data_IF_525343895817
#
_entry.id   IF_525343895817
#
_cell.length_a   1.000
_cell.length_b   1.000
_cell.length_c   1.000
_cell.angle_alpha   90.00
_cell.angle_beta   90.00
_cell.angle_gamma   90.00
#
_symmetry.space_group_name_H-M   'P 1'
#
loop_
_entity.id
_entity.type
_entity.pdbx_description
1 polymer ?
#
# COMPACT_ATOMS: atom_id res chain seq x y z
N UNK A 1 10.52 6.51 21.33
CA UNK A 1 9.20 6.41 21.07
C UNK A 1 8.57 5.04 21.00
N UNK A 2 7.37 4.99 20.70
CA UNK A 2 6.86 3.24 20.49
C UNK A 2 7.09 3.26 19.27
N UNK A 3 8.02 1.79 19.48
CA UNK A 3 8.08 0.43 17.96
C UNK A 3 6.26 0.15 17.72
N UNK A 4 6.73 0.34 16.15
CA UNK A 4 5.36 -0.26 15.58
C UNK A 4 5.36 -1.51 15.43
N UNK A 5 4.46 -2.57 15.69
CA UNK A 5 4.61 -3.91 15.76
C UNK A 5 3.14 -4.31 15.06
N UNK A 6 2.04 -3.54 14.56
CA UNK A 6 1.09 -3.97 14.00
C UNK A 6 1.32 -3.09 12.73
N UNK A 7 1.11 -3.99 11.45
CA UNK A 7 0.11 -3.63 10.07
C UNK A 7 -0.98 -3.74 10.09
N UNK A 8 -1.55 -3.30 8.74
CA UNK A 8 -3.11 -3.70 8.08
C UNK A 8 -2.28 -3.41 6.99
N UNK A 9 -3.54 -4.34 5.95
CA UNK A 9 -3.14 -4.31 4.40
C UNK A 9 -5.19 -4.28 4.17
N UNK A 10 -5.43 -3.38 3.73
CA UNK A 10 -7.11 -3.03 2.82
C UNK A 10 -6.75 -3.60 1.73
N UNK A 11 -7.67 -5.02 1.55
CA UNK A 11 -7.66 -6.06 0.37
C UNK A 11 -9.20 -6.15 0.02
N UNK A 12 -10.08 -5.51 0.97
CA UNK A 12 -11.80 -5.79 0.33
C UNK A 12 -12.25 -5.19 -1.02
N UNK A 13 -11.96 -4.85 -1.70
CA UNK A 13 -12.43 -4.19 -2.77
C UNK A 13 -12.45 -5.31 -3.90
N UNK A 14 -13.68 -4.98 -5.03
CA UNK A 14 -14.14 -5.63 -5.64
C UNK A 14 -13.02 -5.72 -7.01
N UNK A 15 -12.40 -4.98 -7.06
CA UNK A 15 -10.90 -4.97 -8.35
C UNK A 15 -12.00 -4.99 -9.70
N UNK A 16 -12.97 -3.84 -10.01
CA UNK A 16 -14.10 -4.35 -10.98
C UNK A 16 -12.90 -3.53 -12.63
N UNK A 17 -12.05 -2.57 -12.00
CA UNK A 17 -11.45 -2.40 -12.87
C UNK A 17 -10.24 -3.25 -13.89
N UNK A 18 -10.14 -4.73 -13.29
CA UNK A 18 -9.69 -5.84 -13.53
C UNK A 18 -9.96 -6.47 -14.11
N UNK A 19 -12.00 -6.61 -14.17
CA UNK A 19 -12.73 -7.28 -14.85
C UNK A 19 -12.37 -7.65 -16.29
N UNK A 20 -12.21 -8.99 -17.11
CA UNK A 20 -12.76 -9.64 -16.13
C UNK A 20 -11.56 -11.02 -15.14
N UNK A 21 -10.20 -10.75 -15.04
CA UNK A 21 -9.99 -11.23 -14.01
C UNK A 21 -10.24 -11.68 -12.99
N UNK A 22 -11.17 -10.49 -12.04
CA UNK A 22 -11.35 -10.54 -11.11
C UNK A 22 -12.65 -11.04 -10.92
N UNK A 23 -13.08 -11.65 -11.43
CA UNK A 23 -14.37 -12.63 -11.55
C UNK A 23 -14.29 -13.95 -10.35
N UNK A 24 -12.97 -14.63 -10.82
CA UNK A 24 -12.51 -15.72 -9.37
C UNK A 24 -11.74 -15.14 -8.87
N UNK A 25 -11.00 -14.35 -8.93
CA UNK A 25 -9.49 -13.81 -8.21
C UNK A 25 -9.66 -12.25 -7.70
N UNK A 26 -9.43 -12.18 -6.28
CA UNK A 26 -8.98 -11.07 -5.79
C UNK A 26 -7.96 -10.71 -5.89
N UNK A 27 -7.73 -9.13 -6.46
CA UNK A 27 -7.13 -8.33 -7.28
C UNK A 27 -5.41 -8.16 -6.52
N UNK A 28 -5.53 -8.76 -5.50
CA UNK A 28 -4.60 -8.36 -4.24
C UNK A 28 -3.72 -10.04 -4.33
N UNK A 29 -4.70 -10.68 -5.40
CA UNK A 29 -4.00 -11.91 -5.44
C UNK A 29 -3.47 -12.08 -6.83
N UNK A 30 -3.56 -11.43 -7.36
CA UNK A 30 -2.65 -11.24 -9.48
C UNK A 30 -1.16 -11.76 -9.12
N UNK A 31 -1.10 -12.35 -9.76
CA UNK A 31 0.86 -12.96 -9.62
C UNK A 31 1.41 -12.21 -10.43
N UNK A 32 2.21 -11.78 -9.30
CA UNK A 32 3.71 -10.85 -10.01
C UNK A 32 5.13 -11.51 -9.86
N UNK A 33 5.67 -11.70 -10.79
CA UNK A 33 7.08 -12.16 -10.87
C UNK A 33 8.18 -11.17 -9.49
N UNK A 34 8.49 -11.61 -8.81
CA UNK A 34 9.13 -10.88 -7.26
C UNK A 34 10.56 -10.87 -8.19
N UNK A 35 11.39 -9.71 -7.47
CA UNK A 35 12.84 -9.50 -7.39
C UNK A 35 13.82 -10.74 -7.52
N UNK A 36 13.38 -11.71 -6.44
CA UNK A 36 14.16 -13.05 -6.21
C UNK A 36 13.81 -14.42 -7.59
N UNK A 37 13.02 -13.79 -8.35
CA UNK A 37 12.74 -14.64 -9.62
C UNK A 37 11.23 -15.33 -9.28
N UNK A 38 10.73 -15.58 -7.97
CA UNK A 38 9.83 -16.22 -7.50
C UNK A 38 8.10 -15.61 -8.14
N UNK A 39 7.32 -16.27 -8.55
CA UNK A 39 5.87 -15.53 -8.86
C UNK A 39 5.15 -15.86 -7.76
N UNK A 40 4.30 -14.67 -7.13
CA UNK A 40 3.84 -14.40 -5.79
C UNK A 40 3.42 -13.69 -6.00
N UNK A 41 1.79 -13.61 -5.16
CA UNK A 41 0.71 -12.88 -5.41
C UNK A 41 1.00 -11.19 -4.96
N UNK A 42 0.88 -10.11 -4.98
CA UNK A 42 1.12 -8.99 -4.49
C UNK A 42 0.31 -8.54 -3.13
N UNK A 43 -0.37 -9.49 -2.89
CA UNK A 43 -0.65 -9.49 -1.22
C UNK A 43 0.65 -10.05 -0.51
N UNK A 44 1.56 -11.35 -0.85
CA UNK A 44 2.50 -12.00 -0.35
C UNK A 44 3.56 -10.86 -0.37
N UNK A 45 3.92 -10.07 -1.53
CA UNK A 45 4.59 -9.41 -1.29
C UNK A 45 4.69 -7.59 -0.41
N UNK A 46 3.37 -7.36 -0.09
CA UNK A 46 2.70 -6.45 0.96
C UNK A 46 3.22 -6.88 2.38
N UNK A 47 2.51 -8.32 2.56
CA UNK A 47 2.96 -9.12 3.81
C UNK A 47 4.63 -9.37 4.00
N UNK A 48 5.39 -9.11 3.00
CA UNK A 48 7.04 -9.56 3.34
C UNK A 48 7.52 -8.27 3.39
N UNK A 49 6.87 -7.48 2.54
CA UNK A 49 7.85 -5.99 2.77
C UNK A 49 7.41 -5.42 4.64
N UNK A 50 5.73 -5.79 5.04
CA UNK A 50 5.47 -5.50 6.50
C UNK A 50 6.52 -6.05 7.43
N UNK A 51 7.17 -7.68 7.10
CA UNK A 51 7.50 -8.33 7.99
C UNK A 51 9.08 -7.73 8.12
N UNK A 52 9.24 -7.48 6.87
CA UNK A 52 10.67 -7.80 6.17
C UNK A 52 11.46 -6.07 7.29
N UNK A 53 9.98 -5.22 7.38
CA UNK A 53 10.70 -3.88 8.42
C UNK A 53 10.22 -3.69 9.41
N UNK A 54 10.10 -5.63 10.24
CA UNK A 54 9.94 -5.50 11.72
C UNK A 54 8.64 -5.51 12.48
N UNK A 55 7.51 -5.75 11.56
CA UNK A 55 5.93 -5.85 11.97
C UNK A 55 5.72 -7.32 12.51
N UNK A 56 5.26 -7.14 13.42
CA UNK A 56 5.11 -8.65 13.65
C UNK A 56 3.38 -9.58 13.74
N UNK A 57 2.66 -8.30 13.28
CA UNK A 57 1.09 -8.70 13.10
C UNK A 57 0.63 -8.06 12.39
N UNK A 58 0.39 -8.65 11.13
CA UNK A 58 -0.53 -8.11 9.86
C UNK A 58 -2.22 -8.56 10.06
N UNK A 59 -2.68 -7.53 9.91
CA UNK A 59 -4.76 -7.40 9.73
C UNK A 59 -4.50 -7.71 8.49
N UNK A 60 -5.24 -8.26 7.93
CA UNK A 60 -5.70 -7.94 6.03
C UNK A 60 -6.95 -8.03 6.25
N UNK A 61 -7.52 -6.77 5.97
CA UNK A 61 -8.94 -6.53 5.34
C UNK A 61 -9.33 -7.06 4.03
N UNK A 62 -10.30 -8.27 4.45
CA UNK A 62 -11.01 -8.92 3.32
C UNK A 62 -12.65 -8.89 2.77
N UNK A 63 -12.77 -9.40 1.74
CA UNK A 63 -14.39 -9.21 1.59
C UNK A 63 -14.49 -10.42 1.90
N UNK A 64 -15.69 -10.96 2.65
CA UNK A 64 -16.48 -12.25 2.57
C UNK A 64 -16.23 -13.21 1.66
N UNK A 65 -16.28 -13.25 0.54
CA UNK A 65 -15.92 -14.22 -0.80
C UNK A 65 -14.57 -14.68 -0.49
N UNK A 66 -13.40 -13.34 -0.60
CA UNK A 66 -12.06 -13.75 -0.81
C UNK A 66 -11.10 -14.24 0.41
N UNK A 67 -11.66 -14.72 1.78
CA UNK A 67 -11.10 -14.67 2.90
C UNK A 67 -10.85 -16.18 2.74
N UNK A 68 -11.55 -16.94 2.38
CA UNK A 68 -11.34 -17.97 2.69
C UNK A 68 -9.99 -18.60 2.03
N UNK A 69 -10.07 -18.01 0.54
CA UNK A 69 -9.20 -18.40 -0.38
C UNK A 69 -7.40 -17.69 0.45
N UNK A 70 -7.77 -16.17 0.70
CA UNK A 70 -6.44 -16.06 1.33
C UNK A 70 -5.75 -16.49 2.20
N UNK A 71 -6.52 -17.27 3.67
CA UNK A 71 -6.65 -18.03 4.75
C UNK A 71 -5.80 -19.41 3.94
N UNK A 72 -6.41 -20.25 2.75
CA UNK A 72 -6.25 -21.22 2.26
C UNK A 72 -4.22 -20.80 1.66
N UNK A 73 -3.69 -19.67 1.45
CA UNK A 73 -2.52 -19.61 0.81
C UNK A 73 -1.50 -19.15 1.43
N UNK A 74 -1.84 -18.83 2.72
CA UNK A 74 -1.01 -18.66 3.86
C UNK A 74 -1.38 -19.60 4.51
N UNK A 75 -1.69 -20.37 4.43
CA UNK A 75 -1.54 -21.92 5.03
C UNK A 75 -0.54 -23.27 4.83
N UNK A 76 -0.45 -23.91 5.73
CA UNK A 76 -0.08 -25.21 5.90
C UNK A 76 0.01 -26.28 4.57
N UNK A 77 0.73 -26.59 3.45
CA UNK A 77 0.77 -27.55 2.50
C UNK A 77 -0.45 -28.44 2.51
N UNK A 78 -1.47 -28.51 1.78
CA UNK A 78 -2.14 -29.65 2.12
C UNK A 78 -1.56 -30.73 1.06
N UNK A 79 -2.27 -32.41 1.59
CA UNK A 79 -2.00 -33.51 1.58
C UNK A 79 -1.57 -33.67 -0.38
N UNK A 80 -2.38 -33.12 -0.68
CA UNK A 80 -2.27 -32.85 -2.45
C UNK A 80 -1.29 -32.42 -2.67
N UNK A 81 -1.24 -31.34 -1.72
CA UNK A 81 0.06 -30.48 -2.65
C UNK A 81 1.89 -31.59 -2.40
N UNK A 82 1.67 -31.93 -0.94
CA UNK A 82 2.64 -32.69 -0.70
C UNK A 82 2.97 -33.80 -1.59
N UNK A 83 2.17 -34.13 -2.03
CA UNK A 83 2.23 -35.42 -3.29
C UNK A 83 2.85 -35.00 -4.55
N UNK A 84 3.12 -33.49 -4.84
CA UNK A 84 3.50 -33.43 -5.87
C UNK A 84 5.03 -33.59 -5.99
N UNK A 85 6.02 -34.06 -7.47
CA UNK A 85 7.07 -35.09 -6.88
C UNK A 85 8.47 -33.93 -7.68
N UNK A 86 7.67 -32.85 -8.68
CA UNK A 86 8.78 -31.60 -9.25
C UNK A 86 9.72 -31.02 -7.98
N UNK A 87 10.69 -30.83 -8.47
CA UNK A 87 10.50 -28.92 -7.50
C UNK A 87 10.49 -29.14 -6.27
N UNK A 88 10.53 -29.95 -5.45
CA UNK A 88 10.21 -30.57 -4.23
C UNK A 88 10.49 -29.74 -2.45
N UNK A 89 12.23 -29.25 -3.22
CA UNK A 89 13.30 -28.43 -2.33
C UNK A 89 12.65 -26.86 -2.88
N UNK A 90 12.37 -26.49 -3.62
CA UNK A 90 11.66 -25.21 -3.73
C UNK A 90 9.69 -25.14 -3.03
N UNK A 91 9.13 -26.19 -3.32
CA UNK A 91 7.92 -26.03 -3.02
C UNK A 91 7.62 -26.35 -1.80
N UNK A 92 8.70 -27.08 -0.73
CA UNK A 92 8.75 -26.92 0.73
C UNK A 92 9.45 -25.50 1.31
N UNK A 93 10.62 -24.99 0.76
CA UNK A 93 11.12 -23.83 1.25
C UNK A 93 9.87 -22.77 1.04
N UNK A 94 9.24 -22.43 -0.16
CA UNK A 94 7.82 -21.39 -0.58
C UNK A 94 6.90 -21.64 0.97
N UNK A 95 6.74 -23.03 0.68
CA UNK A 95 5.58 -23.41 1.53
C UNK A 95 6.30 -22.84 3.12
N UNK A 96 6.75 -23.35 3.43
CA UNK A 96 7.67 -23.25 5.22
C UNK A 96 7.46 -21.55 4.97
N UNK A 97 7.91 -20.98 4.35
CA UNK A 97 7.95 -19.45 4.27
C UNK A 97 6.16 -19.14 3.96
N UNK A 98 5.60 -19.27 3.40
CA UNK A 98 4.14 -18.90 3.29
C UNK A 98 3.37 -19.31 5.00
N UNK A 99 3.86 -20.33 5.45
CA UNK A 99 3.21 -20.69 6.62
C UNK A 99 3.73 -19.79 8.18
N UNK A 100 4.83 -19.21 8.02
CA UNK A 100 5.35 -18.68 9.11
C UNK A 100 5.13 -17.03 8.58
N UNK A 101 4.53 -16.38 7.52
CA UNK A 101 3.57 -15.55 7.29
C UNK A 101 2.54 -15.49 7.60
N UNK A 102 1.79 -16.86 7.72
CA UNK A 102 0.63 -16.78 7.91
C UNK A 102 0.02 -16.84 9.52
N UNK A 103 1.10 -17.09 10.10
CA UNK A 103 1.16 -17.15 11.30
C UNK A 103 0.83 -15.59 12.20
N UNK A 104 1.39 -14.73 11.43
CA UNK A 104 1.51 -13.42 11.90
C UNK A 104 0.22 -12.44 10.92
N UNK A 105 -1.09 -13.76 10.05
CA UNK A 105 -1.82 -12.99 9.98
C UNK A 105 -3.24 -13.14 10.56
N UNK A 106 -3.80 -11.89 10.58
CA UNK A 106 -5.11 -11.94 10.74
C UNK A 106 -6.15 -11.32 10.00
N UNK A 107 -7.25 -12.08 9.39
CA UNK A 107 -8.50 -11.71 8.91
C UNK A 107 -9.29 -10.96 9.28
N UNK A 108 -9.73 -9.60 8.75
CA UNK A 108 -10.79 -8.76 9.23
C UNK A 108 -11.80 -8.27 8.30
N UNK A 109 -13.34 -9.07 8.02
CA UNK A 109 -14.19 -9.44 7.39
C UNK A 109 -14.68 -7.94 7.42
N UNK A 110 -14.90 -7.25 5.86
CA UNK A 110 -15.63 -5.55 5.60
C UNK A 110 -16.71 -6.45 4.47
N UNK A 111 -17.98 -6.78 5.62
CA UNK A 111 -19.06 -7.78 4.72
C UNK A 111 -19.75 -6.25 4.05
N UNK A 112 -19.44 -5.40 4.11
CA UNK A 112 -20.54 -4.47 3.18
C UNK A 112 -19.17 -3.65 2.49
N UNK A 113 -19.22 -3.43 1.17
CA UNK A 113 -18.04 -2.77 1.04
C UNK A 113 -18.20 -0.60 0.82
N UNK A 114 -18.77 -0.71 1.75
CA UNK A 114 -18.54 1.20 2.39
C UNK A 114 -17.25 2.26 2.13
N UNK A 115 -16.48 1.38 1.31
CA UNK A 115 -15.13 2.23 1.25
C UNK A 115 -14.10 2.26 1.99
N UNK A 116 -12.76 2.66 2.03
CA UNK A 116 -11.74 2.41 2.27
C UNK A 116 -11.94 2.47 3.95
N UNK A 117 -12.23 4.00 4.22
CA UNK A 117 -12.45 4.79 5.56
C UNK A 117 -13.31 3.73 6.73
N UNK A 118 -14.15 2.92 5.78
CA UNK A 118 -14.63 1.82 6.61
C UNK A 118 -13.99 0.56 6.91
N UNK A 119 -13.27 0.07 5.83
CA UNK A 119 -12.33 -0.70 6.02
C UNK A 119 -10.91 -0.74 7.16
N UNK A 120 -10.78 0.28 7.50
CA UNK A 120 -9.42 0.78 8.00
C UNK A 120 -10.38 1.14 9.45
N UNK A 121 -11.49 1.17 9.44
CA UNK A 121 -12.55 1.59 10.75
C UNK A 121 -12.64 0.50 11.54
N UNK A 122 -12.73 -0.90 10.77
CA UNK A 122 -12.96 -2.16 11.09
C UNK A 122 -11.81 -3.14 11.68
N UNK A 123 -10.71 -2.36 11.65
CA UNK A 123 -9.50 -2.93 12.61
C UNK A 123 -9.02 -2.27 13.88
N UNK A 124 -10.04 -1.23 14.05
CA UNK A 124 -9.72 -0.81 15.69
C UNK A 124 -9.83 -1.83 16.70
N UNK A 125 -10.45 -3.35 16.34
CA UNK A 125 -10.17 -3.73 17.58
C UNK A 125 -8.89 -4.77 17.80
N UNK A 126 -8.58 -5.01 16.51
CA UNK A 126 -7.13 -5.26 16.79
C UNK A 126 -6.18 -4.97 16.30
N UNK A 127 -6.35 -3.20 15.95
CA UNK A 127 -4.82 -2.14 16.86
C UNK A 127 -5.31 -2.13 17.91
N UNK A 128 -5.96 -1.55 18.76
CA UNK A 128 -6.13 -1.23 19.75
C UNK A 128 -5.54 0.45 19.82
N UNK A 129 -4.98 0.11 20.63
CA UNK A 129 -4.17 1.73 20.84
C UNK A 129 -2.90 2.00 20.29
N UNK A 130 -2.00 1.38 19.93
CA UNK A 130 -0.64 1.19 19.47
C UNK A 130 -0.96 2.04 17.81
N UNK A 131 0.20 2.95 17.81
CA UNK A 131 0.55 3.14 16.02
C UNK A 131 0.51 2.03 15.62
N UNK A 132 0.05 2.00 14.11
CA UNK A 132 0.13 1.12 13.14
C UNK A 132 0.61 1.69 11.89
N UNK A 133 1.27 0.52 10.48
CA UNK A 133 1.04 1.11 9.37
C UNK A 133 0.15 0.54 8.87
N UNK A 134 -0.18 1.15 7.92
CA UNK A 134 -1.74 1.10 6.90
C UNK A 134 -0.91 1.16 5.33
N UNK A 135 -1.56 0.10 4.88
CA UNK A 135 -1.26 -0.66 3.42
C UNK A 135 -2.13 -0.44 2.53
N UNK A 136 -2.09 0.05 1.24
CA UNK A 136 -3.06 0.13 0.25
C UNK A 136 -2.76 -1.44 -0.38
N UNK A 137 -3.50 -2.57 0.01
CA UNK A 137 -3.78 -3.72 -1.21
C UNK A 137 -3.23 -4.09 -2.60
N UNK A 138 -3.58 -3.28 -3.19
CA UNK A 138 -3.19 -3.00 -4.58
C UNK A 138 -2.14 -2.01 -4.85
N UNK A 139 -1.55 -1.59 -4.30
CA UNK A 139 -0.28 -1.23 -4.47
C UNK A 139 1.36 -1.93 -4.24
N UNK A 140 1.84 -1.89 -5.00
CA UNK A 140 3.25 -3.00 -5.31
C UNK A 140 4.28 -2.06 -4.83
N UNK A 141 5.05 -2.23 -3.52
CA UNK A 141 6.33 -0.92 -3.40
C UNK A 141 7.36 -1.87 -3.71
N UNK A 142 8.16 -1.22 -4.59
CA UNK A 142 9.34 -1.07 -5.47
C UNK A 142 10.58 -0.02 -4.35
N UNK A 143 11.65 -0.79 -3.70
CA UNK A 143 12.56 0.85 -2.80
C UNK A 143 13.50 0.71 -4.16
N UNK A 144 14.17 2.18 -4.07
CA UNK A 144 15.23 2.30 -4.86
C UNK A 144 16.58 2.34 -3.91
N UNK A 145 16.07 2.01 -2.94
CA UNK A 145 17.63 1.76 -1.55
C UNK A 145 17.72 0.58 -1.03
N UNK A 146 18.35 0.35 -0.08
CA UNK A 146 19.38 -0.80 0.20
C UNK A 146 18.15 -1.27 1.79
N UNK A 147 17.01 -0.35 2.09
CA UNK A 147 16.05 -0.34 2.91
C UNK A 147 14.87 -0.32 2.17
N UNK A 148 14.10 -0.85 2.09
CA UNK A 148 12.72 -1.20 1.99
C UNK A 148 11.57 -0.18 1.95
N UNK A 149 10.62 0.25 1.33
CA UNK A 149 9.74 1.41 1.42
C UNK A 149 9.18 1.86 3.11
N UNK A 150 8.70 0.69 3.53
CA UNK A 150 8.45 0.33 5.16
C UNK A 150 9.73 0.81 6.22
N UNK A 151 10.72 0.05 5.77
CA UNK A 151 11.76 0.51 6.76
C UNK A 151 11.99 2.43 6.77
N UNK A 152 11.90 2.72 5.16
CA UNK A 152 12.28 4.00 5.13
C UNK A 152 10.91 4.78 5.95
N UNK A 153 10.32 5.00 6.21
CA UNK A 153 8.86 5.49 6.86
C UNK A 153 9.20 5.51 8.31
N UNK A 154 9.41 4.23 8.89
CA UNK A 154 9.37 3.77 9.88
C UNK A 154 11.03 4.77 10.76
N UNK A 155 12.06 5.14 10.05
CA UNK A 155 13.13 5.75 10.40
C UNK A 155 12.13 7.39 10.62
N UNK A 156 11.62 7.56 9.72
CA UNK A 156 11.18 9.18 10.11
C UNK A 156 10.52 9.27 10.97
N UNK A 157 9.29 8.53 11.28
CA UNK A 157 8.43 8.10 12.03
C UNK A 157 9.22 7.72 13.35
N UNK A 158 10.29 7.01 13.82
CA UNK A 158 11.11 7.58 15.10
C UNK A 158 11.70 8.70 15.53
N UNK A 159 12.02 9.55 14.34
CA UNK A 159 12.08 11.02 15.09
C UNK A 159 10.80 12.04 15.05
N UNK A 160 9.80 12.14 13.82
CA UNK A 160 8.49 13.04 14.18
C UNK A 160 7.56 12.11 15.05
N UNK A 161 7.42 11.01 15.77
CA UNK A 161 6.05 10.31 16.23
C UNK A 161 4.61 11.04 15.32
N UNK A 162 3.91 10.92 16.24
CA UNK A 162 2.55 11.18 15.84
C UNK A 162 1.97 10.40 14.16
N UNK A 163 1.29 10.97 13.07
CA UNK A 163 0.60 11.06 11.99
C UNK A 163 1.78 11.07 10.94
N UNK A 164 1.86 9.80 10.29
CA UNK A 164 2.93 10.06 9.24
C UNK A 164 2.61 9.14 7.84
N UNK A 165 2.56 10.02 6.53
CA UNK A 165 1.98 9.40 5.33
C UNK A 165 3.46 9.49 4.40
N UNK A 166 3.70 8.27 3.60
CA UNK A 166 4.84 8.55 2.78
C UNK A 166 4.00 9.12 1.15
N UNK A 167 4.71 9.89 0.89
CA UNK A 167 4.37 10.35 -0.29
C UNK A 167 5.33 10.50 -1.39
N UNK A 168 5.12 11.01 -2.51
CA UNK A 168 5.91 11.03 -3.72
C UNK A 168 5.55 12.41 -5.14
N UNK A 169 6.50 12.59 -5.42
CA UNK A 169 6.48 13.69 -6.33
C UNK A 169 5.46 13.02 -7.85
N UNK A 170 4.48 14.11 -8.05
CA UNK A 170 3.17 13.90 -9.01
C UNK A 170 3.17 14.91 -9.90
N UNK A 171 3.17 15.01 -11.17
CA UNK A 171 3.25 15.60 -12.03
C UNK A 171 1.60 16.43 -11.92
N UNK A 172 1.35 17.82 -12.14
CA UNK A 172 -0.35 18.05 -12.14
C UNK A 172 -0.99 17.48 -12.70
N UNK A 173 -1.33 16.74 -13.92
CA UNK A 173 -1.82 16.14 -14.93
C UNK A 173 -2.31 14.79 -14.29
N UNK A 174 -1.85 14.18 -13.28
CA UNK A 174 -2.27 12.96 -12.79
C UNK A 174 -2.74 13.28 -10.99
N UNK A 175 -2.60 15.00 -10.74
CA UNK A 175 -3.20 14.55 -9.51
C UNK A 175 -4.76 14.09 -8.72
N UNK A 176 -5.67 14.30 -10.17
CA UNK A 176 -7.10 13.90 -9.99
C UNK A 176 -6.68 12.52 -9.33
N UNK A 177 -5.82 11.74 -9.42
CA UNK A 177 -5.97 10.23 -9.50
C UNK A 177 -5.60 10.23 -7.80
N UNK A 178 -4.89 11.04 -7.34
CA UNK A 178 -4.85 10.78 -5.77
C UNK A 178 -5.14 11.48 -4.82
N UNK A 179 -5.02 11.26 -3.48
CA UNK A 179 -5.09 11.97 -2.48
C UNK A 179 -4.00 13.11 -2.75
N UNK A 180 -3.88 14.26 -2.33
CA UNK A 180 -3.04 15.31 -2.58
C UNK A 180 -2.63 16.20 -1.25
N UNK A 181 -1.79 16.13 -0.68
CA UNK A 181 -1.23 17.00 0.24
C UNK A 181 -0.24 18.03 0.41
N UNK A 182 -0.37 18.73 1.28
CA UNK A 182 0.43 20.34 1.30
C UNK A 182 0.74 20.49 2.98
N UNK A 183 2.00 21.19 2.81
CA UNK A 183 2.43 21.68 4.40
C UNK A 183 3.60 22.37 4.04
N UNK A 184 4.46 22.59 5.89
CA UNK A 184 5.83 23.06 5.70
C UNK A 184 6.45 22.20 6.35
N UNK A 185 8.01 22.85 5.46
CA UNK A 185 9.03 21.91 5.63
C UNK A 185 9.42 21.80 7.32
N UNK A 186 9.66 21.00 7.70
CA UNK A 186 11.12 20.68 8.70
C UNK A 186 11.87 20.89 8.56
N UNK A 187 12.39 21.99 9.59
CA UNK A 187 13.80 22.54 9.22
C UNK A 187 15.16 21.26 9.01
N UNK A 188 14.93 20.70 10.27
CA UNK A 188 16.32 19.70 10.73
C UNK A 188 15.70 18.20 9.89
N UNK A 189 14.46 18.11 9.51
CA UNK A 189 14.52 16.90 9.09
C UNK A 189 14.21 16.94 6.95
N UNK A 190 15.07 16.66 6.33
CA UNK A 190 15.10 17.07 4.77
C UNK A 190 13.72 15.67 4.23
N UNK A 191 13.28 16.44 3.77
CA UNK A 191 12.26 15.60 2.48
C UNK A 191 10.86 15.16 3.51
N UNK A 192 10.76 15.90 4.86
CA UNK A 192 9.71 15.71 5.79
C UNK A 192 8.98 16.93 5.80
N UNK A 193 7.75 16.67 6.01
CA UNK A 193 6.86 18.29 5.81
C UNK A 193 5.91 17.79 7.29
N UNK A 194 5.32 19.14 7.88
CA UNK A 194 4.40 19.12 8.58
C UNK A 194 2.95 19.49 7.71
N UNK A 195 2.09 18.10 7.48
CA UNK A 195 0.95 18.53 7.02
C UNK A 195 0.19 19.46 7.55
N UNK A 196 -0.41 20.78 6.26
CA UNK A 196 -1.73 21.41 6.54
C UNK A 196 -2.70 21.06 5.88
N UNK A 197 -2.72 20.80 4.71
CA UNK A 197 -3.77 20.54 3.84
C UNK A 197 -3.68 19.07 3.43
N UNK A 198 -4.59 18.38 2.75
CA UNK A 198 -5.11 17.12 2.18
C UNK A 198 -6.53 17.17 1.44
N UNK A 199 -6.58 16.80 0.18
CA UNK A 199 -7.76 17.18 -0.53
C UNK A 199 -8.13 15.61 -1.46
N UNK A 200 -8.93 15.26 -1.47
CA UNK A 200 -8.99 13.67 -2.43
C UNK A 200 -9.01 14.09 -3.57
N UNK A 201 -8.25 13.20 -4.03
CA UNK A 201 -8.18 13.42 -5.87
C UNK A 201 -8.71 15.08 -6.02
N UNK A 202 -7.94 16.11 -6.22
CA UNK A 202 -8.54 17.33 -6.37
C UNK A 202 -8.71 17.62 -7.96
N UNK A 203 -9.32 18.86 -8.52
CA UNK A 203 -8.64 19.31 -9.78
C UNK A 203 -7.04 19.82 -9.95
N UNK A 204 -6.93 19.95 -11.08
CA UNK A 204 -5.60 20.92 -11.46
C UNK A 204 -5.94 22.45 -10.57
N UNK A 205 -6.76 22.93 -11.30
CA UNK A 205 -7.34 24.37 -10.71
C UNK A 205 -6.98 24.44 -8.78
N UNK A 206 -7.78 23.42 -8.53
CA UNK A 206 -8.21 23.23 -6.79
C UNK A 206 -5.99 23.20 -6.75
N UNK A 207 -5.55 22.37 -6.92
CA UNK A 207 -4.21 21.64 -6.44
C UNK A 207 -3.43 22.98 -6.51
N UNK A 208 -3.93 24.20 -7.61
CA UNK A 208 -3.09 25.47 -7.78
C UNK A 208 -3.46 26.03 -6.62
N UNK A 209 -4.51 26.31 -6.42
CA UNK A 209 -4.88 27.28 -5.40
C UNK A 209 -4.66 26.95 -3.95
N UNK A 210 -4.51 25.88 -3.58
CA UNK A 210 -4.32 25.07 -2.07
C UNK A 210 -3.24 24.08 -1.66
N UNK A 211 -2.35 23.67 -2.77
CA UNK A 211 -1.47 22.48 -2.44
C UNK A 211 -0.28 22.66 -2.98
N UNK A 212 0.13 24.03 -3.34
CA UNK A 212 1.63 24.25 -3.95
C UNK A 212 2.30 24.25 -2.79
N UNK A 213 3.19 23.88 -2.97
CA UNK A 213 4.64 23.89 -2.18
C UNK A 213 5.88 25.25 -2.41
N UNK A 214 6.51 25.90 -1.85
CA UNK A 214 7.71 26.66 -2.25
C UNK A 214 9.27 25.85 -2.62
N UNK A 215 8.88 24.58 -1.75
CA UNK A 215 10.29 23.51 -1.89
C UNK A 215 9.66 22.78 -2.79
N UNK A 216 8.51 22.21 -3.66
CA UNK A 216 8.40 21.58 -5.25
C UNK A 216 8.71 22.53 -6.12
N UNK A 217 8.64 21.99 -7.71
CA UNK A 217 8.91 22.82 -8.39
C UNK A 217 7.67 23.19 -8.96
N UNK A 218 6.83 23.98 -9.98
CA UNK A 218 5.88 24.37 -10.24
C UNK A 218 5.47 23.17 -11.45
N UNK A 219 4.35 23.00 -10.91
CA UNK A 219 3.65 21.64 -11.32
C UNK A 219 3.86 20.68 -10.61
N UNK A 220 4.46 20.38 -9.39
CA UNK A 220 4.54 19.24 -8.91
C UNK A 220 3.79 19.06 -7.32
N UNK A 221 3.04 18.31 -6.75
CA UNK A 221 2.52 18.06 -6.01
C UNK A 221 2.98 16.90 -5.26
N UNK A 222 2.98 16.79 -3.78
CA UNK A 222 2.89 15.86 -3.17
C UNK A 222 1.56 14.88 -3.47
N UNK A 223 2.06 13.25 -3.52
CA UNK A 223 0.58 12.69 -3.42
C UNK A 223 0.73 11.32 -2.81
N UNK A 224 0.06 10.66 -1.98
CA UNK A 224 0.20 9.90 -1.07
C UNK A 224 0.42 8.28 -2.12
N UNK A 225 1.58 7.94 -1.40
CA UNK A 225 2.57 7.16 -2.03
C UNK A 225 1.96 5.45 -1.97
N UNK A 226 0.61 5.18 -0.80
CA UNK A 226 0.17 4.12 -0.57
C UNK A 226 0.79 3.36 1.03
N UNK A 227 1.55 4.07 1.27
CA UNK A 227 1.83 3.74 3.24
C UNK A 227 1.56 4.81 4.21
N UNK A 228 1.01 4.41 4.75
CA UNK A 228 0.46 5.52 5.83
C UNK A 228 0.90 5.01 7.36
N UNK A 229 1.58 5.72 8.62
CA UNK A 229 1.57 5.24 9.91
C UNK A 229 0.06 6.24 10.23
N UNK A 230 -0.26 5.52 11.13
CA UNK A 230 -1.71 6.35 11.62
C UNK A 230 -1.15 6.22 13.42
N UNK A 231 -1.84 6.73 14.27
CA UNK A 231 -2.07 6.81 15.69
C UNK A 231 -3.34 6.22 15.76
N UNK A 232 -3.95 5.72 16.94
CA UNK A 232 -5.42 5.41 17.30
C UNK A 232 -6.26 6.31 17.22
N UNK A 233 -5.75 7.60 17.19
CA UNK A 233 -6.87 8.63 16.91
C UNK A 233 -7.67 8.86 15.67
N UNK A 234 -7.14 8.53 14.48
CA UNK A 234 -7.60 7.80 13.21
C UNK A 234 -8.78 7.20 13.16
N UNK A 235 -8.91 6.44 14.40
CA UNK A 235 -10.32 5.57 14.54
C UNK A 235 -11.37 6.55 15.44
N UNK A 236 -11.26 7.32 16.08
CA UNK A 236 -12.32 8.54 16.24
C UNK A 236 -12.42 9.33 15.46
N UNK A 237 -11.75 9.79 14.25
CA UNK A 237 -11.99 10.52 13.01
C UNK A 237 -12.90 9.74 12.36
N UNK A 238 -12.66 8.05 11.84
CA UNK A 238 -13.65 7.50 11.06
C UNK A 238 -14.78 7.27 11.69
N UNK A 239 -14.64 7.06 13.17
CA UNK A 239 -15.96 6.31 13.87
C UNK A 239 -17.24 7.96 14.05
N UNK A 240 -16.58 9.18 13.77
CA UNK A 240 -16.82 10.41 13.74
C UNK A 240 -17.70 10.45 12.31
N UNK A 241 -16.90 9.98 10.91
CA UNK A 241 -17.48 10.21 9.72
C UNK A 241 -18.22 9.32 9.12
N UNK A 242 -18.24 7.68 10.16
CA UNK A 242 -19.03 7.13 9.74
C UNK A 242 -20.85 7.47 10.77
N UNK A 243 -20.69 7.74 11.64
CA UNK A 243 -21.88 8.53 12.13
C UNK A 243 -22.19 9.64 11.54
N UNK A 244 -21.62 10.47 11.75
CA UNK A 244 -22.25 11.75 11.06
C UNK A 244 -22.72 11.61 9.67
N UNK A 245 -22.77 10.41 8.60
CA UNK A 245 -22.95 9.83 7.27
C UNK A 245 -22.20 10.86 6.29
N UNK A 246 -21.07 10.83 6.67
CA UNK A 246 -20.14 11.69 5.49
C UNK A 246 -19.40 10.91 4.21
N UNK A 247 -19.96 10.68 3.50
CA UNK A 247 -19.53 9.68 2.12
C UNK A 247 -19.39 10.80 1.21
N UNK A 248 -18.29 10.12 -0.19
CA UNK A 248 -18.14 11.02 -1.00
C UNK A 248 -18.62 9.24 -1.76
N UNK A 249 -19.72 9.97 -2.99
CA UNK A 249 -20.23 9.11 -3.81
C UNK A 249 -20.99 7.64 -3.16
N UNK A 250 -21.23 7.57 -2.07
CA UNK A 250 -21.81 6.70 -0.96
C UNK A 250 -20.76 5.69 -0.43
N UNK A 251 -19.43 5.64 -0.37
CA UNK A 251 -18.42 5.21 0.43
C UNK A 251 -17.47 6.34 1.69
N UNK A 252 -17.20 5.69 2.12
CA UNK A 252 -16.44 6.84 3.34
C UNK A 252 -15.38 6.34 3.51
N UNK A 253 -14.77 8.01 2.99
CA UNK A 253 -13.04 8.25 2.54
C UNK A 253 -12.22 7.99 3.56
N UNK A 254 -10.91 7.34 3.35
CA UNK A 254 -10.00 7.81 4.44
C UNK A 254 -9.50 9.16 4.35
N UNK A 255 -9.06 9.75 3.52
CA UNK A 255 -8.81 11.25 3.50
C UNK A 255 -9.77 11.93 4.40
N UNK A 256 -10.96 11.98 4.82
CA UNK A 256 -12.03 12.47 5.08
C UNK A 256 -11.61 12.85 6.72
N UNK A 257 -11.24 11.58 6.99
CA UNK A 257 -10.69 11.34 8.34
C UNK A 257 -9.17 11.95 8.49
N UNK A 258 -8.54 11.86 7.64
CA UNK A 258 -7.00 12.07 7.46
C UNK A 258 -7.11 13.89 7.65
N UNK A 259 -8.11 14.94 7.13
CA UNK A 259 -8.47 15.93 7.13
C UNK A 259 -8.86 16.20 8.36
N UNK A 260 -9.17 15.77 9.21
CA UNK A 260 -9.77 16.04 10.57
C UNK A 260 -8.74 15.95 11.41
N UNK A 261 -7.84 14.40 11.01
CA UNK A 261 -6.57 14.22 12.09
C UNK A 261 -5.70 15.51 11.98
N UNK A 262 -5.57 15.96 10.58
CA UNK A 262 -5.14 17.51 10.34
C UNK A 262 -5.27 18.61 11.39
N UNK A 263 -6.34 18.82 11.66
CA UNK A 263 -6.80 19.84 12.71
C UNK A 263 -6.88 19.67 13.75
N UNK A 264 -6.13 18.18 14.30
CA UNK A 264 -6.53 17.48 15.65
C UNK A 264 -4.94 17.80 16.24
N UNK A 265 -4.06 16.45 15.44
CA UNK A 265 -2.60 15.90 15.67
C UNK A 265 -1.86 16.64 15.12
N UNK A 266 -0.21 16.21 15.67
CA UNK A 266 0.38 16.24 14.17
C UNK A 266 0.06 15.35 13.36
N UNK A 267 0.87 15.89 12.28
CA UNK A 267 0.63 14.83 10.75
C UNK A 267 2.18 15.29 9.84
N UNK A 268 2.39 14.30 9.79
CA UNK A 268 3.83 14.34 8.80
C UNK A 268 3.33 13.65 7.60
N UNK A 269 4.35 14.32 6.60
CA UNK A 269 4.84 13.33 5.15
C UNK A 269 6.16 13.45 5.00
N UNK A 270 6.75 12.10 4.73
CA UNK A 270 8.20 11.83 4.04
C UNK A 270 8.14 11.55 2.66
N UNK A 271 8.85 12.30 1.78
CA UNK A 271 8.97 11.55 0.35
C UNK A 271 9.84 10.31 0.46
N UNK A 272 9.37 9.03 -0.29
CA UNK A 272 9.84 7.84 -0.34
C UNK A 272 10.90 8.02 -1.74
N UNK A 273 11.96 7.46 -1.29
CA UNK A 273 12.63 6.69 -2.35
C UNK A 273 12.36 5.63 -3.07
N UNK A 274 11.29 5.16 -3.90
CA UNK A 274 10.77 4.22 -4.50
C UNK A 274 9.16 4.01 -5.32
N UNK A 275 9.27 3.51 -5.82
CA UNK A 275 8.04 3.34 -6.31
C UNK A 275 6.64 2.66 -5.56
N UNK A 276 5.81 3.08 -5.88
CA UNK A 276 3.90 2.74 -5.15
C UNK A 276 3.33 2.24 -6.85
N UNK A 277 3.26 1.24 -7.41
CA UNK A 277 2.44 0.58 -8.63
C UNK A 277 1.23 0.25 -8.41
N UNK A 278 0.51 0.69 -8.60
CA UNK A 278 -1.39 0.76 -8.34
C UNK A 278 -1.65 -0.71 -9.73
N UNK A 279 -1.81 -1.92 -9.08
CA UNK A 279 -2.18 -2.91 -10.26
C UNK A 279 -3.62 -2.83 -10.00
N UNK A 280 -4.52 -1.84 -9.45
CA UNK A 280 -5.61 -2.18 -9.60
C UNK A 280 -6.52 -1.41 -10.60
N UNK A 281 -5.33 -1.52 -11.29
CA UNK A 281 -5.51 -0.91 -12.83
C UNK A 281 -4.68 -1.91 -13.96
N UNK A 282 -5.30 -2.07 -15.15
CA UNK A 282 -4.31 -2.96 -16.59
C UNK A 282 -3.06 -2.58 -16.51
N UNK A 283 -3.25 -1.10 -16.62
CA UNK A 283 -1.24 -0.37 -17.42
C UNK A 283 -0.75 -0.51 -15.76
N UNK A 284 -0.78 -0.12 -14.90
CA UNK A 284 -0.41 -0.30 -13.03
C UNK A 284 -0.05 -1.55 -12.82
N UNK A 285 -0.40 -2.50 -13.40
CA UNK A 285 -0.24 -4.23 -13.36
C UNK A 285 0.74 -4.42 -13.92
N UNK A 286 0.46 -3.98 -15.59
CA UNK A 286 2.16 -4.20 -16.82
C UNK A 286 2.88 -3.46 -15.90
N UNK A 287 2.75 -2.43 -15.95
CA UNK A 287 4.28 -1.35 -14.99
C UNK A 287 4.62 -1.95 -13.99
N UNK A 288 3.85 -3.01 -13.43
CA UNK A 288 4.87 -3.60 -12.02
C UNK A 288 5.51 -4.52 -12.08
N UNK A 289 4.74 -5.75 -13.23
CA UNK A 289 5.44 -6.70 -13.83
C UNK A 289 6.66 -5.88 -14.36
N UNK A 290 6.77 -5.40 -15.59
CA UNK A 290 7.79 -4.29 -16.13
C UNK A 290 9.12 -3.94 -14.77
N UNK A 291 8.38 -3.15 -13.87
CA UNK A 291 9.53 -2.33 -13.11
C UNK A 291 10.02 -3.88 -12.17
N UNK A 292 9.18 -4.49 -11.33
CA UNK A 292 10.40 -5.68 -10.62
C UNK A 292 10.88 -6.42 -11.70
N UNK A 293 10.78 -6.91 -13.12
CA UNK A 293 11.33 -7.92 -13.45
C UNK A 293 12.47 -7.05 -13.82
N UNK A 294 12.66 -5.57 -14.20
CA UNK A 294 13.69 -5.33 -14.67
C UNK A 294 15.05 -4.70 -13.28
N UNK A 295 14.43 -4.99 -11.66
CA UNK A 295 14.73 -5.18 -10.53
C UNK A 295 15.00 -6.33 -9.94
N UNK A 296 15.40 -7.32 -10.62
CA UNK A 296 14.99 -8.56 -10.48
C UNK A 296 16.06 -9.69 -10.98
N UNK A 297 16.58 -10.99 -10.47
CA UNK A 297 16.65 -11.75 -11.04
C UNK A 297 17.30 -11.26 -12.20
N UNK A 298 16.41 -11.42 -13.26
CA UNK A 298 15.53 -11.26 -14.60
C UNK A 298 15.80 -9.75 -15.36
N UNK A 299 16.39 -9.01 -15.04
CA UNK A 299 17.00 -7.78 -15.06
C UNK A 299 17.62 -8.00 -16.68
N UNK A 300 18.79 -9.16 -16.69
CA UNK A 300 19.65 -8.78 -17.71
C UNK A 300 18.89 -9.32 -19.22
N UNK A 301 18.11 -10.61 -19.11
CA UNK A 301 17.06 -11.27 -19.80
C UNK A 301 16.30 -9.96 -20.46
N UNK A 302 15.45 -9.41 -19.17
CA UNK A 302 14.12 -8.95 -19.85
C UNK A 302 14.91 -7.42 -20.60
N UNK A 303 16.16 -6.84 -20.52
CA UNK A 303 16.47 -6.19 -20.98
C UNK A 303 16.88 -6.02 -22.33
N UNK A 304 17.85 -7.56 -22.62
CA UNK A 304 17.88 -7.55 -23.86
C UNK A 304 16.45 -8.13 -24.62
N UNK A 305 15.40 -8.58 -24.04
CA UNK A 305 14.41 -9.18 -24.78
C UNK A 305 13.68 -7.45 -25.94
N UNK A 306 13.58 -6.82 -24.68
CA UNK A 306 12.96 -5.34 -24.96
C UNK A 306 13.74 -4.49 -26.18
N UNK A 307 15.40 -4.68 -25.96
CA UNK A 307 16.12 -3.85 -27.16
C UNK A 307 15.71 -4.70 -28.53
N UNK A 308 15.99 -6.17 -28.74
CA UNK A 308 15.51 -6.99 -29.47
C UNK A 308 14.01 -6.74 -30.78
N UNK A 309 13.25 -5.99 -29.56
CA UNK A 309 11.64 -6.10 -30.24
C UNK A 309 11.42 -4.44 -30.30
N UNK A 310 12.56 -3.38 -29.53
CA UNK A 310 12.37 -2.02 -30.04
C UNK A 310 13.31 -1.37 -30.96
N UNK A 311 13.78 -2.14 -30.84
CA UNK A 311 15.04 -2.34 -32.30
C UNK A 311 14.55 -2.00 -33.71
N UNK A 312 12.98 -2.32 -33.97
CA UNK A 312 12.24 -2.48 -34.89
C UNK A 312 11.61 -0.96 -35.78
N UNK A 313 12.65 0.40 -35.01
CA UNK A 313 12.18 1.53 -35.79
C UNK A 313 13.13 2.02 -36.59
N UNK A 314 13.39 1.94 -38.04
CA UNK A 314 14.10 2.06 -38.57
C UNK A 314 13.07 3.11 -39.48
#
# INVERSE_FOLDING_TARGET
MTRIRKAIITAAGRGTRQFPATRTLQKEMLPLVDRDGITKPALQLLVEEAVNAGIEEVGIVVNAESEAGIRAYFGALTQQEAQWQNDRQLLYEQAGNLQQLGERIVTIVQQEPLGLGHAVYLTKAFVGEEPFVMYLGDHVLLSHTTKNCTQQVLEVYAHTGGTLSAVRRTPEERVHLYGTLSGDPIPDIPDVIHVTAIVEKPTVEQARASLRMPTLPDGVYYCFFGINVFTSEIFDCLERTITEGRTMKGEFQLTTAQQMLVEKSEYYACEIQGEALDIGIPQGYLEAQVALGLAGTYSDQLQHWIRERGGCEG
#
